data_IF_871606255864
#
_entry.id   IF_871606255864
#
_cell.length_a   1.000
_cell.length_b   1.000
_cell.length_c   1.000
_cell.angle_alpha   90.00
_cell.angle_beta   90.00
_cell.angle_gamma   90.00
#
_symmetry.space_group_name_H-M   'P 1'
#
loop_
_entity.id
_entity.type
_entity.pdbx_description
1 polymer ?
#
# COMPACT_ATOMS: atom_id res chain seq x y z
N UNK A 1 2.62 -19.44 19.06
CA UNK A 1 2.31 -18.22 18.82
C UNK A 1 2.54 -18.36 17.51
N UNK A 2 3.44 -18.06 16.36
CA UNK A 2 3.81 -17.79 15.17
C UNK A 2 3.11 -18.41 13.86
N UNK A 3 3.17 -19.88 14.12
CA UNK A 3 2.44 -20.53 13.46
C UNK A 3 0.70 -20.74 13.12
N UNK A 4 -0.34 -19.66 14.27
CA UNK A 4 -1.12 -19.84 14.66
C UNK A 4 -1.38 -18.27 13.84
N UNK A 5 -0.86 -17.46 13.67
CA UNK A 5 -0.82 -16.20 13.24
C UNK A 5 -0.47 -16.73 11.91
N UNK A 6 0.25 -17.15 11.15
CA UNK A 6 0.60 -17.67 9.95
C UNK A 6 -0.67 -18.47 9.15
N UNK A 7 -1.45 -19.51 9.90
CA UNK A 7 -2.65 -19.94 9.79
C UNK A 7 -3.82 -19.05 9.52
N UNK A 8 -3.71 -18.01 10.29
CA UNK A 8 -4.87 -17.24 10.36
C UNK A 8 -4.95 -16.25 9.02
N UNK A 9 -3.79 -15.81 8.87
CA UNK A 9 -3.33 -14.28 7.69
C UNK A 9 -3.62 -15.19 6.59
N UNK A 10 -3.20 -16.59 6.24
CA UNK A 10 -3.35 -17.44 5.30
C UNK A 10 -4.70 -17.72 5.08
N UNK A 11 -5.45 -17.95 6.08
CA UNK A 11 -7.36 -18.04 5.99
C UNK A 11 -7.57 -17.42 5.63
N UNK A 12 -7.52 -16.11 6.07
CA UNK A 12 -7.90 -14.35 5.62
C UNK A 12 -7.38 -14.02 4.10
N UNK A 13 -6.58 -14.53 4.01
CA UNK A 13 -5.88 -14.20 2.11
C UNK A 13 -6.77 -15.07 1.27
N UNK A 14 -6.85 -16.32 1.87
CA UNK A 14 -8.01 -17.82 0.81
C UNK A 14 -9.26 -17.31 0.77
N UNK A 15 -9.79 -16.18 1.75
CA UNK A 15 -11.03 -15.89 1.89
C UNK A 15 -11.13 -15.03 1.01
N UNK A 16 -10.53 -13.94 0.77
CA UNK A 16 -10.08 -12.69 -0.63
C UNK A 16 -9.61 -13.45 -1.95
N UNK A 17 -9.31 -14.46 -2.04
CA UNK A 17 -9.05 -15.43 -3.27
C UNK A 17 -10.39 -15.75 -3.89
N UNK A 18 -11.65 -15.91 -2.85
CA UNK A 18 -12.44 -16.89 -3.54
C UNK A 18 -13.11 -15.70 -4.41
N UNK A 19 -13.11 -14.14 -4.04
CA UNK A 19 -13.76 -12.94 -4.57
C UNK A 19 -12.87 -13.28 -6.29
N UNK A 20 -11.92 -13.81 -6.39
CA UNK A 20 -11.28 -13.93 -7.95
C UNK A 20 -12.34 -14.61 -8.69
N UNK A 21 -13.14 -15.64 -8.14
CA UNK A 21 -14.22 -16.19 -8.93
C UNK A 21 -15.26 -15.00 -9.71
N UNK A 22 -15.30 -14.15 -9.37
CA UNK A 22 -15.79 -12.57 -9.89
C UNK A 22 -15.12 -11.93 -10.97
N UNK A 23 -13.69 -12.26 -11.29
CA UNK A 23 -13.57 -12.02 -12.51
C UNK A 23 -13.85 -12.26 -13.50
N UNK A 24 -14.18 -13.99 -13.74
CA UNK A 24 -14.64 -13.95 -15.50
C UNK A 24 -15.65 -13.71 -15.20
N UNK A 25 -16.98 -13.51 -14.23
CA UNK A 25 -17.93 -12.84 -14.48
C UNK A 25 -17.93 -11.35 -14.76
N UNK A 26 -17.28 -10.67 -14.41
CA UNK A 26 -16.77 -9.11 -14.79
C UNK A 26 -16.30 -9.47 -16.23
N UNK A 27 -15.51 -10.80 -17.10
CA UNK A 27 -15.12 -10.18 -18.78
C UNK A 27 -16.33 -10.27 -19.33
N UNK A 28 -17.28 -11.79 -18.87
CA UNK A 28 -18.38 -11.62 -19.77
C UNK A 28 -19.67 -11.08 -19.26
N UNK A 29 -19.70 -10.21 -18.58
CA UNK A 29 -20.51 -8.71 -18.66
C UNK A 29 -19.86 -7.85 -19.30
N UNK A 30 -18.59 -7.67 -19.21
CA UNK A 30 -18.14 -6.89 -20.46
C UNK A 30 -18.06 -7.07 -21.95
N UNK A 31 -17.72 -8.05 -22.59
CA UNK A 31 -18.58 -9.03 -23.99
C UNK A 31 -19.44 -9.20 -24.35
N UNK A 32 -20.57 -8.77 -22.63
CA UNK A 32 -22.16 -8.26 -24.02
C UNK A 32 -22.87 -7.27 -23.62
N UNK A 33 -22.34 -6.22 -22.95
CA UNK A 33 -22.82 -5.30 -22.89
C UNK A 33 -21.96 -3.91 -23.54
N UNK A 34 -20.50 -3.80 -23.26
CA UNK A 34 -19.58 -2.64 -22.92
C UNK A 34 -18.17 -3.05 -24.43
N UNK A 35 -18.12 -4.31 -24.50
CA UNK A 35 -17.44 -5.03 -25.91
C UNK A 35 -16.35 -3.73 -25.86
N UNK A 36 -15.47 -3.40 -24.70
CA UNK A 36 -14.03 -3.00 -24.84
C UNK A 36 -13.07 -3.75 -25.15
N UNK A 37 -13.10 -5.13 -26.16
CA UNK A 37 -12.00 -5.97 -26.61
C UNK A 37 -10.99 -6.28 -25.96
N UNK A 38 -10.92 -5.80 -24.24
CA UNK A 38 -10.01 -7.16 -23.84
C UNK A 38 -10.11 -8.47 -23.90
N UNK A 39 -9.14 -8.46 -24.02
CA UNK A 39 -8.78 -10.20 -23.17
C UNK A 39 -8.93 -10.59 -22.23
N UNK A 40 -9.84 -11.72 -22.06
CA UNK A 40 -9.69 -12.59 -20.25
C UNK A 40 -9.23 -12.45 -19.82
N UNK A 41 -7.33 -12.67 -20.27
CA UNK A 41 -5.81 -12.72 -19.78
C UNK A 41 -5.57 -11.09 -18.54
N UNK A 42 -6.15 -10.00 -19.66
CA UNK A 42 -5.89 -8.57 -19.32
C UNK A 42 -7.16 -8.70 -18.16
N UNK A 43 -8.29 -9.28 -18.34
CA UNK A 43 -9.19 -8.81 -16.90
C UNK A 43 -8.59 -9.49 -15.75
N UNK A 44 -7.82 -10.75 -15.92
CA UNK A 44 -7.33 -11.74 -14.99
C UNK A 44 -5.97 -11.43 -14.31
N UNK A 45 -4.94 -10.44 -15.22
CA UNK A 45 -3.85 -9.61 -14.78
C UNK A 45 -4.07 -8.37 -14.07
N UNK A 46 -5.16 -7.77 -14.49
CA UNK A 46 -5.92 -6.75 -14.11
C UNK A 46 -6.21 -7.01 -12.03
N UNK A 47 -7.22 -7.96 -12.36
CA UNK A 47 -7.94 -9.22 -11.15
C UNK A 47 -6.76 -9.35 -10.03
N UNK A 48 -5.96 -9.89 -11.03
CA UNK A 48 -4.36 -10.25 -10.05
C UNK A 48 -3.98 -9.27 -8.98
N UNK A 49 -3.44 -8.01 -9.95
CA UNK A 49 -3.42 -6.53 -9.49
C UNK A 49 -3.72 -6.02 -8.18
N UNK A 50 -5.49 -5.89 -8.43
CA UNK A 50 -6.46 -5.32 -7.35
C UNK A 50 -6.25 -6.49 -6.44
N UNK A 51 -6.59 -7.61 -6.13
CA UNK A 51 -6.50 -8.42 -5.74
C UNK A 51 -5.42 -8.73 -4.12
N UNK A 52 -4.17 -8.33 -5.14
CA UNK A 52 -3.20 -7.76 -4.11
C UNK A 52 -3.34 -6.88 -3.14
N UNK A 53 -3.90 -5.58 -3.62
CA UNK A 53 -4.02 -4.82 -3.00
C UNK A 53 -5.05 -4.52 -2.05
N UNK A 54 -6.09 -5.35 -2.10
CA UNK A 54 -7.40 -5.44 -1.65
C UNK A 54 -7.08 -6.38 -0.26
N UNK A 55 -6.13 -7.80 -0.70
CA UNK A 55 -5.51 -8.61 0.64
C UNK A 55 -4.69 -7.39 1.42
N UNK A 56 -3.39 -6.75 1.10
CA UNK A 56 -2.79 -6.51 2.10
C UNK A 56 -3.75 -5.31 3.03
N UNK A 57 -4.90 -4.58 2.11
CA UNK A 57 -5.98 -3.76 2.90
C UNK A 57 -6.89 -4.83 4.37
N UNK A 58 -6.92 -5.77 3.61
CA UNK A 58 -8.02 -6.55 4.24
C UNK A 58 -7.13 -6.82 5.73
N UNK A 59 -5.80 -7.39 5.17
CA UNK A 59 -5.10 -7.96 6.18
C UNK A 59 -4.63 -7.39 6.94
N UNK A 60 -4.34 -5.68 6.89
CA UNK A 60 -3.93 -4.74 7.04
C UNK A 60 -4.75 -4.68 8.61
N UNK A 61 -6.63 -4.58 8.27
CA UNK A 61 -8.04 -4.04 8.86
C UNK A 61 -7.76 -5.15 9.82
N UNK A 62 -7.70 -6.38 9.72
CA UNK A 62 -7.87 -7.84 10.49
C UNK A 62 -6.41 -8.26 11.31
N UNK A 63 -5.80 -6.96 11.48
CA UNK A 63 -4.55 -7.54 12.58
C UNK A 63 -5.01 -7.87 14.11
N UNK A 64 -5.65 -7.55 14.30
CA UNK A 64 -6.30 -7.99 15.97
C UNK A 64 -7.66 -8.23 15.93
N UNK A 65 -8.68 -8.63 14.73
CA UNK A 65 -9.39 -8.68 15.07
C UNK A 65 -9.80 -10.04 15.76
N UNK A 66 -9.23 -11.05 15.57
CA UNK A 66 -9.22 -12.50 16.59
C UNK A 66 -9.11 -12.54 17.75
N UNK A 67 -8.26 -11.59 18.47
CA UNK A 67 -8.44 -10.87 19.78
C UNK A 67 -9.08 -9.94 20.69
N UNK A 68 -10.14 -9.46 19.98
CA UNK A 68 -10.96 -8.43 19.69
C UNK A 68 -12.35 -9.85 19.89
N UNK A 69 -12.57 -10.08 19.02
CA UNK A 69 -13.41 -10.75 19.16
C UNK A 69 -13.56 -12.16 20.41
N UNK A 70 -12.43 -12.38 21.23
CA UNK A 70 -12.04 -13.56 22.12
C UNK A 70 -12.20 -12.56 23.05
N UNK A 71 -12.33 -11.44 23.19
CA UNK A 71 -11.93 -10.23 24.76
C UNK A 71 -10.30 -10.96 25.13
N UNK A 72 -9.72 -11.26 24.34
CA UNK A 72 -7.83 -11.87 24.57
C UNK A 72 -7.12 -10.68 24.26
N UNK A 73 -7.61 -9.69 23.99
CA UNK A 73 -6.78 -8.24 23.81
C UNK A 73 -6.30 -7.95 25.53
N UNK A 74 -7.05 -7.52 26.08
CA UNK A 74 -6.84 -6.99 27.37
C UNK A 74 -5.95 -8.36 28.36
N UNK A 75 -6.13 -9.32 27.79
CA UNK A 75 -4.99 -10.81 28.46
C UNK A 75 -3.68 -10.16 27.54
N UNK A 76 -3.82 -10.10 26.68
CA UNK A 76 -2.24 -9.92 25.65
C UNK A 76 -1.19 -8.87 26.24
N UNK A 77 -1.92 -7.48 26.61
CA UNK A 77 -1.66 -6.66 27.54
C UNK A 77 -1.46 -6.69 28.86
N UNK A 78 -1.88 -7.99 29.23
CA UNK A 78 -1.30 -7.62 30.67
C UNK A 78 -0.14 -9.07 30.82
N UNK A 79 0.53 -9.74 29.45
CA UNK A 79 1.54 -10.45 30.01
C UNK A 79 2.77 -9.36 30.01
N UNK A 80 4.04 -10.07 30.37
CA UNK A 80 5.11 -8.69 30.52
C UNK A 80 5.76 -9.28 29.15
N UNK A 81 5.05 -9.38 28.16
CA UNK A 81 5.92 -9.18 26.33
C UNK A 81 6.45 -7.97 26.36
N UNK A 82 7.42 -7.91 25.54
CA UNK A 82 8.11 -6.62 25.12
C UNK A 82 6.91 -6.59 23.77
N UNK A 83 6.38 -5.46 23.58
CA UNK A 83 5.30 -4.57 22.83
C UNK A 83 5.97 -4.57 21.38
N UNK A 84 7.19 -4.15 21.17
CA UNK A 84 8.19 -4.38 20.05
C UNK A 84 7.67 -5.97 19.60
N UNK A 85 8.00 -7.00 19.96
CA UNK A 85 7.92 -8.42 20.43
C UNK A 85 6.67 -9.10 19.64
N UNK A 86 5.54 -8.38 20.39
CA UNK A 86 3.79 -8.40 19.66
C UNK A 86 3.73 -7.86 18.22
N UNK A 87 4.09 -6.52 18.39
CA UNK A 87 3.75 -5.90 17.08
C UNK A 87 4.95 -6.79 15.89
N UNK A 88 5.90 -7.09 16.11
CA UNK A 88 6.93 -8.12 15.02
C UNK A 88 6.10 -9.61 14.69
N UNK A 89 5.38 -9.77 16.11
CA UNK A 89 5.03 -11.34 15.64
C UNK A 89 3.48 -11.36 14.98
N UNK A 90 2.82 -9.69 15.32
CA UNK A 90 1.60 -9.79 14.36
C UNK A 90 2.14 -9.05 12.94
N UNK A 91 3.11 -8.31 12.51
CA UNK A 91 3.41 -7.74 11.01
C UNK A 91 4.10 -8.57 10.26
N UNK A 92 4.86 -9.52 11.13
CA UNK A 92 6.11 -10.18 10.27
C UNK A 92 5.00 -11.38 8.84
N UNK A 93 4.41 -12.60 9.66
CA UNK A 93 3.22 -13.20 9.42
C UNK A 93 2.75 -12.37 8.20
N UNK A 94 1.95 -11.34 8.33
CA UNK A 94 1.43 -10.55 7.44
C UNK A 94 1.97 -10.17 6.03
N UNK A 95 3.66 -9.29 6.32
CA UNK A 95 4.36 -8.87 5.24
C UNK A 95 4.50 -10.16 4.41
N UNK A 96 5.07 -11.56 5.12
CA UNK A 96 5.99 -12.40 4.26
C UNK A 96 4.53 -12.73 3.69
N UNK A 97 2.99 -13.27 4.08
CA UNK A 97 2.47 -13.44 3.27
C UNK A 97 1.59 -12.27 1.74
N UNK A 98 1.95 -11.07 1.62
CA UNK A 98 1.57 -10.01 1.13
C UNK A 98 2.65 -10.34 -0.02
N UNK A 99 4.08 -10.48 0.39
CA UNK A 99 5.08 -10.45 -0.19
C UNK A 99 4.96 -11.88 -1.14
N UNK A 100 4.66 -12.81 -0.77
CA UNK A 100 4.37 -14.31 -1.69
C UNK A 100 3.14 -13.94 -2.24
N UNK A 101 1.95 -13.43 -1.84
CA UNK A 101 1.11 -13.00 -3.21
C UNK A 101 1.65 -12.36 -3.97
N UNK A 102 2.42 -10.87 -3.99
CA UNK A 102 3.16 -10.42 -4.88
C UNK A 102 3.92 -10.98 -5.73
N UNK A 103 5.11 -11.91 -5.11
CA UNK A 103 5.51 -12.74 -6.26
C UNK A 103 4.48 -13.62 -7.07
N UNK A 104 3.81 -14.32 -6.50
CA UNK A 104 2.98 -14.83 -7.34
C UNK A 104 2.36 -14.33 -8.63
N UNK A 105 1.46 -13.01 -8.13
CA UNK A 105 0.82 -11.55 -9.06
C UNK A 105 1.89 -11.84 -10.33
N UNK A 106 3.52 -11.30 -9.83
CA UNK A 106 4.53 -11.01 -10.50
C UNK A 106 4.80 -12.12 -11.64
N UNK A 107 4.67 -13.50 -11.04
CA UNK A 107 5.23 -14.45 -12.11
C UNK A 107 3.88 -14.69 -12.74
N UNK A 108 2.61 -14.66 -12.58
CA UNK A 108 1.59 -14.53 -13.37
C UNK A 108 1.96 -13.65 -14.31
N UNK A 109 1.64 -12.32 -14.07
CA UNK A 109 1.91 -11.38 -15.17
C UNK A 109 3.05 -11.33 -15.92
N UNK A 110 3.68 -12.10 -15.90
CA UNK A 110 5.27 -12.30 -16.72
C UNK A 110 4.96 -13.42 -17.49
N UNK A 111 4.10 -13.97 -17.32
CA UNK A 111 4.04 -15.71 -17.81
C UNK A 111 2.79 -14.98 -19.24
N UNK A 112 2.11 -14.25 -18.77
CA UNK A 112 0.49 -13.69 -19.46
C UNK A 112 0.91 -12.93 -20.47
N UNK A 113 2.21 -12.54 -20.09
CA UNK A 113 3.01 -11.27 -21.59
C UNK A 113 2.03 -9.99 -21.68
N UNK A 114 0.86 -10.00 -20.96
CA UNK A 114 -0.18 -8.65 -21.07
C UNK A 114 0.49 -7.30 -20.62
N UNK A 115 0.79 -6.44 -21.33
CA UNK A 115 0.98 -5.15 -21.62
C UNK A 115 0.47 -4.15 -20.46
N UNK A 116 -1.14 -4.30 -20.38
CA UNK A 116 -2.08 -3.91 -19.85
C UNK A 116 -2.22 -4.05 -18.62
N UNK A 117 -1.48 -5.18 -17.72
CA UNK A 117 -1.18 -4.67 -16.32
C UNK A 117 -0.11 -3.39 -15.34
N UNK A 118 -0.73 -3.04 -14.32
CA UNK A 118 0.41 -2.55 -13.82
C UNK A 118 0.96 -2.81 -12.64
N UNK A 119 0.96 -4.13 -12.68
CA UNK A 119 2.43 -5.06 -11.96
C UNK A 119 3.40 -5.27 -12.58
N UNK A 120 2.77 -6.07 -14.39
CA UNK A 120 3.52 -5.94 -15.23
C UNK A 120 4.78 -5.07 -15.53
N UNK A 121 4.33 -3.66 -15.92
CA UNK A 121 4.71 -2.86 -16.54
C UNK A 121 5.73 -2.23 -14.96
N UNK A 122 4.95 -2.26 -13.74
CA UNK A 122 5.83 -1.91 -12.98
C UNK A 122 7.03 -2.66 -12.52
N UNK A 123 6.92 -4.35 -13.19
CA UNK A 123 8.24 -5.01 -12.71
C UNK A 123 9.31 -5.22 -13.56
N UNK A 124 8.65 -4.70 -15.12
CA UNK A 124 9.53 -4.68 -16.48
C UNK A 124 10.10 -3.62 -16.34
N UNK A 125 9.55 -2.59 -16.36
CA UNK A 125 9.95 -1.45 -16.49
C UNK A 125 11.06 -0.42 -15.39
N UNK A 126 10.86 -0.81 -14.26
CA UNK A 126 11.58 -0.07 -13.01
C UNK A 126 12.47 -1.60 -12.18
N UNK A 127 12.82 -3.01 -12.50
CA UNK A 127 13.48 -3.57 -11.54
C UNK A 127 13.43 -3.59 -9.97
N UNK A 128 13.15 -2.20 -9.47
CA UNK A 128 13.21 -1.84 -8.66
C UNK A 128 11.75 -1.80 -7.94
N UNK A 129 10.64 -1.84 -8.88
CA UNK A 129 9.37 -1.64 -8.84
C UNK A 129 8.72 -2.44 -7.84
N UNK A 130 9.44 -4.03 -7.76
CA UNK A 130 8.96 -4.52 -6.68
C UNK A 130 9.24 -4.49 -5.42
N UNK A 131 10.32 -3.42 -5.38
CA UNK A 131 10.83 -3.02 -3.95
C UNK A 131 9.66 -2.25 -3.43
N UNK A 132 9.48 -1.37 -3.96
CA UNK A 132 8.51 0.02 -3.59
C UNK A 132 7.20 -0.62 -3.79
N UNK A 133 6.39 -1.71 -4.53
CA UNK A 133 5.31 -2.36 -4.28
C UNK A 133 5.32 -2.82 -2.91
N UNK A 134 6.15 -3.50 -2.67
CA UNK A 134 6.76 -4.15 -1.34
C UNK A 134 6.73 -3.17 0.10
N UNK A 135 7.44 -2.39 -0.27
CA UNK A 135 7.04 -0.88 1.07
C UNK A 135 6.29 -0.31 1.25
N UNK A 136 5.32 -0.31 0.20
CA UNK A 136 3.84 -0.08 -0.07
C UNK A 136 3.12 -0.85 0.76
N UNK A 137 3.34 -2.14 0.57
CA UNK A 137 2.69 -2.98 1.53
C UNK A 137 2.97 -3.00 2.84
N UNK A 138 4.02 -2.60 3.04
CA UNK A 138 4.81 -2.58 4.10
C UNK A 138 4.10 -1.54 5.18
N UNK A 139 4.06 -0.48 4.45
CA UNK A 139 3.39 0.91 4.49
C UNK A 139 2.22 0.99 5.08
N UNK A 140 1.27 0.12 4.46
CA UNK A 140 -0.32 -0.44 4.48
C UNK A 140 -0.28 -1.38 5.49
N UNK A 141 0.51 -2.56 6.09
CA UNK A 141 0.35 -3.03 7.26
C UNK A 141 0.61 -1.95 8.52
N UNK A 142 1.84 -1.04 8.38
CA UNK A 142 2.02 -0.07 9.58
C UNK A 142 1.17 0.75 10.22
N UNK A 143 0.07 1.58 8.65
CA UNK A 143 -1.20 1.59 8.57
C UNK A 143 -2.23 1.14 9.91
N UNK A 144 -2.65 -0.36 8.93
CA UNK A 144 -3.18 -1.03 9.62
C UNK A 144 -3.21 -1.79 11.03
N UNK A 145 -2.01 -1.71 11.50
CA UNK A 145 -1.24 -1.19 12.98
C UNK A 145 -2.11 0.07 14.11
N UNK A 146 -1.45 1.20 13.49
CA UNK A 146 -1.52 2.32 13.83
C UNK A 146 -3.47 2.39 13.86
N UNK A 147 -3.86 1.82 13.23
CA UNK A 147 -5.49 1.36 12.98
C UNK A 147 -5.87 1.32 14.05
N UNK A 148 -5.74 -0.01 14.43
CA UNK A 148 -6.04 -1.25 15.54
C UNK A 148 -5.64 -0.30 16.83
N UNK A 149 -4.67 -0.20 16.98
CA UNK A 149 -3.99 0.73 18.07
C UNK A 149 -4.92 1.37 19.02
N UNK A 150 -5.47 2.53 17.88
CA UNK A 150 -6.17 3.37 18.10
C UNK A 150 -8.10 3.10 18.63
N UNK A 151 -7.96 1.70 17.79
CA UNK A 151 -9.32 1.54 17.44
C UNK A 151 -9.91 1.40 16.16
N UNK A 152 -10.23 0.18 15.72
CA UNK A 152 -10.70 0.26 14.63
C UNK A 152 -11.91 0.31 13.97
N UNK A 153 -13.02 0.91 15.11
CA UNK A 153 -14.09 1.57 15.02
C UNK A 153 -14.22 3.30 15.07
N UNK A 154 -13.10 3.93 15.17
CA UNK A 154 -12.91 5.42 14.67
C UNK A 154 -12.77 5.75 13.28
N UNK A 155 -14.29 6.07 12.86
CA UNK A 155 -14.60 6.70 11.23
C UNK A 155 -13.17 7.73 10.98
N UNK A 156 -12.89 8.64 11.93
CA UNK A 156 -12.07 9.34 11.64
C UNK A 156 -10.85 8.96 11.22
N UNK A 157 -10.25 7.96 12.45
CA UNK A 157 -8.95 7.79 12.10
C UNK A 157 -8.82 6.92 10.65
N UNK A 158 -9.41 5.97 10.56
CA UNK A 158 -9.44 5.02 9.26
C UNK A 158 -9.57 6.21 7.76
N UNK A 159 -10.37 6.99 8.10
CA UNK A 159 -10.61 8.10 6.97
C UNK A 159 -8.54 8.41 6.70
N UNK A 160 -8.45 9.21 7.66
CA UNK A 160 -7.17 9.76 7.75
C UNK A 160 -5.96 8.62 7.24
N UNK A 161 -5.91 7.70 7.95
CA UNK A 161 -4.93 6.61 7.28
C UNK A 161 -5.37 6.30 5.83
N UNK A 162 -6.30 6.28 5.56
CA UNK A 162 -6.67 5.25 4.32
C UNK A 162 -6.35 6.78 2.83
N UNK A 163 -6.48 8.45 3.35
CA UNK A 163 -5.91 9.16 2.46
C UNK A 163 -4.57 8.90 2.56
N UNK A 164 -3.83 8.83 3.75
CA UNK A 164 -2.87 8.40 3.27
C UNK A 164 -2.17 7.59 2.96
N UNK A 165 -2.55 6.23 2.92
CA UNK A 165 -2.50 5.23 1.74
C UNK A 165 -2.76 5.30 0.39
N UNK A 166 -3.95 6.00 0.34
CA UNK A 166 -3.62 6.80 -1.30
C UNK A 166 -2.90 7.83 -1.52
N UNK A 167 -2.71 8.41 -1.18
CA UNK A 167 -1.88 9.76 -1.57
C UNK A 167 -0.25 8.95 -1.89
N UNK A 168 0.40 7.77 -0.69
CA UNK A 168 1.33 7.10 -1.19
C UNK A 168 1.34 6.37 -2.52
N UNK A 169 -0.14 5.54 -2.88
CA UNK A 169 -0.47 5.08 -4.24
C UNK A 169 -0.51 6.18 -5.10
N UNK A 170 -1.06 6.88 -5.34
CA UNK A 170 -1.13 8.25 -6.42
C UNK A 170 0.45 8.89 -6.62
N UNK A 171 1.21 9.28 -5.65
CA UNK A 171 2.30 9.21 -6.01
C UNK A 171 3.32 8.30 -6.77
N UNK A 172 2.88 7.12 -6.00
CA UNK A 172 3.30 6.00 -7.07
C UNK A 172 3.23 5.70 -8.77
N UNK A 173 1.69 5.95 -8.88
CA UNK A 173 1.15 5.87 -10.31
C UNK A 173 2.04 7.21 -10.41
N UNK A 174 1.82 8.13 -10.10
CA UNK A 174 2.13 9.47 -10.96
C UNK A 174 4.22 9.34 -11.45
N UNK A 175 4.82 8.50 -10.76
CA UNK A 175 6.18 8.16 -11.09
C UNK A 175 6.15 7.34 -12.24
N UNK A 176 5.43 6.65 -12.77
CA UNK A 176 5.38 5.68 -13.71
C UNK A 176 4.77 6.47 -14.86
N UNK A 177 3.89 7.17 -14.74
CA UNK A 177 2.91 7.58 -15.81
C UNK A 177 4.02 9.17 -16.28
N UNK A 178 5.04 9.25 -15.68
CA UNK A 178 5.73 10.18 -15.89
C UNK A 178 7.33 9.22 -16.71
N UNK A 179 7.52 8.38 -15.88
CA UNK A 179 8.80 7.44 -16.48
C UNK A 179 8.40 7.05 -18.02
N UNK A 180 6.37 6.30 -18.18
CA UNK A 180 6.58 6.12 -20.05
C UNK A 180 6.20 7.26 -20.60
N UNK A 181 5.87 8.44 -20.42
CA UNK A 181 6.27 9.38 -21.42
C UNK A 181 8.08 10.06 -20.98
N UNK A 182 8.51 9.98 -20.41
CA UNK A 182 9.89 10.03 -20.95
C UNK A 182 10.52 9.20 -21.82
N UNK A 183 10.08 7.73 -21.46
CA UNK A 183 10.41 6.64 -22.44
C UNK A 183 10.35 6.92 -24.00
N UNK A 184 8.83 7.53 -24.19
CA UNK A 184 8.08 7.63 -25.30
C UNK A 184 8.87 8.75 -26.34
N UNK A 185 9.20 10.47 -25.13
CA UNK A 185 10.04 10.95 -25.51
C UNK A 185 11.19 10.85 -26.01
N UNK A 186 12.00 10.62 -25.04
CA UNK A 186 13.15 10.70 -24.99
C UNK A 186 14.23 9.03 -25.14
N UNK A 187 13.34 8.40 -25.35
CA UNK A 187 13.70 6.78 -25.63
C UNK A 187 13.80 5.89 -24.26
N UNK A 188 14.27 4.94 -25.01
CA UNK A 188 14.36 3.81 -23.23
C UNK A 188 15.78 4.32 -22.67
N UNK A 189 16.39 4.99 -22.91
CA UNK A 189 17.93 4.88 -22.66
C UNK A 189 17.56 6.08 -21.65
N UNK A 190 16.83 6.63 -22.33
CA UNK A 190 16.86 8.18 -21.16
C UNK A 190 15.34 7.60 -19.76
N UNK A 191 15.10 6.84 -20.23
CA UNK A 191 13.95 6.52 -19.29
C UNK A 191 15.04 5.50 -18.27
N UNK A 192 15.81 4.64 -18.40
CA UNK A 192 16.12 4.15 -17.62
C UNK A 192 17.60 4.79 -16.98
N UNK A 193 18.13 5.51 -17.93
CA UNK A 193 19.08 6.81 -17.24
C UNK A 193 17.72 7.53 -15.99
N UNK A 194 16.83 7.85 -16.13
CA UNK A 194 15.69 8.52 -14.80
C UNK A 194 15.26 7.21 -14.01
N UNK A 195 15.30 6.42 -14.53
CA UNK A 195 14.88 5.25 -13.26
C UNK A 195 16.21 5.21 -13.01
N UNK A 196 17.26 4.97 -12.95
CA UNK A 196 18.51 4.61 -12.66
C UNK A 196 18.77 5.71 -11.42
N UNK A 197 18.76 7.07 -12.01
CA UNK A 197 19.04 7.92 -11.12
C UNK A 197 17.97 8.46 -9.74
N UNK A 198 16.43 8.00 -10.16
CA UNK A 198 15.78 8.29 -9.32
C UNK A 198 16.27 6.88 -8.18
N UNK A 199 16.46 5.55 -9.20
CA UNK A 199 16.95 4.27 -7.91
C UNK A 199 18.41 4.23 -7.31
N UNK A 200 19.33 4.99 -7.89
CA UNK A 200 20.34 5.18 -7.60
C UNK A 200 20.97 6.09 -6.56
N UNK A 201 20.09 7.11 -5.98
CA UNK A 201 20.20 8.31 -5.31
C UNK A 201 20.26 7.69 -4.04
N UNK A 202 19.31 7.05 -3.53
CA UNK A 202 18.34 6.69 -2.22
C UNK A 202 17.21 7.56 -2.42
N UNK A 203 17.14 8.42 -2.92
CA UNK A 203 15.88 9.58 -2.99
C UNK A 203 14.44 8.69 -2.66
N UNK A 204 14.20 7.37 -3.71
CA UNK A 204 12.73 6.46 -3.21
C UNK A 204 13.00 5.72 -1.51
N UNK A 205 13.76 5.60 -1.16
CA UNK A 205 14.13 5.23 0.19
C UNK A 205 14.14 6.65 1.08
N UNK A 206 14.53 7.82 0.94
CA UNK A 206 14.17 9.37 1.48
C UNK A 206 12.77 9.55 1.31
N UNK A 207 11.57 9.47 -0.02
CA UNK A 207 10.74 9.58 -0.68
C UNK A 207 9.96 8.54 0.22
N UNK A 208 9.96 7.31 0.56
CA UNK A 208 9.27 6.37 1.59
C UNK A 208 9.47 7.07 3.06
N UNK A 209 10.57 7.42 3.21
CA UNK A 209 11.32 7.63 4.55
C UNK A 209 10.27 8.82 5.08
N UNK A 210 10.42 9.59 4.00
CA UNK A 210 8.89 10.84 4.42
C UNK A 210 7.66 10.76 4.75
N UNK A 211 7.30 9.45 4.10
CA UNK A 211 6.18 8.78 4.68
C UNK A 211 5.74 7.57 5.76
N UNK A 212 7.38 7.52 5.70
CA UNK A 212 7.19 6.07 7.05
C UNK A 212 7.77 6.82 8.31
N UNK A 213 8.60 7.50 8.20
CA UNK A 213 8.63 8.36 9.94
C UNK A 213 7.12 9.52 10.39
N UNK A 214 6.51 9.88 9.42
CA UNK A 214 5.36 10.60 10.13
C UNK A 214 4.67 9.63 11.17
N UNK A 215 4.30 8.20 10.04
CA UNK A 215 3.24 6.80 10.39
C UNK A 215 4.19 6.26 12.07
N UNK A 216 6.17 6.26 12.04
CA UNK A 216 6.57 5.88 12.83
C UNK A 216 6.45 6.63 14.17
N UNK A 217 6.10 8.06 14.06
CA UNK A 217 6.33 9.29 14.80
C UNK A 217 5.03 8.60 15.88
N UNK A 218 3.78 8.83 14.91
CA UNK A 218 2.61 8.75 15.81
C UNK A 218 2.59 7.01 16.06
N UNK A 219 3.15 6.04 15.65
CA UNK A 219 3.15 4.46 16.68
C UNK A 219 3.99 4.58 17.54
N UNK A 220 5.21 5.62 17.70
CA UNK A 220 6.00 5.48 19.05
C UNK A 220 5.34 5.96 20.38
N UNK A 221 4.44 7.28 20.07
CA UNK A 221 3.49 7.62 20.69
C UNK A 221 2.28 6.78 21.29
N UNK A 222 1.75 6.56 20.70
CA UNK A 222 0.84 5.33 20.73
C UNK A 222 1.17 3.86 21.51
N UNK A 223 1.91 3.45 21.18
CA UNK A 223 2.48 2.63 21.75
C UNK A 223 3.15 2.68 23.09
N UNK A 224 3.83 3.73 23.43
CA UNK A 224 3.96 4.53 24.62
C UNK A 224 2.52 4.14 25.63
N UNK A 225 1.45 4.59 25.29
CA UNK A 225 -0.27 4.68 26.24
C UNK A 225 -0.89 3.41 26.12
N UNK A 226 -0.78 2.84 25.14
CA UNK A 226 -1.50 1.64 24.46
C UNK A 226 -1.93 0.58 25.95
N UNK A 227 -1.15 0.44 26.50
CA UNK A 227 -2.03 -0.45 28.32
C UNK A 227 -2.53 0.48 29.27
N UNK A 228 -2.46 2.01 29.11
CA UNK A 228 -2.81 2.43 30.56
C UNK A 228 -4.17 3.65 30.39
N UNK A 229 -4.77 3.81 28.95
CA UNK A 229 -5.86 4.82 28.55
C UNK A 229 -7.00 3.85 27.53
N UNK A 230 -7.69 4.74 28.16
CA UNK A 230 -9.36 4.53 27.52
C UNK A 230 -9.06 4.87 25.85
N UNK A 231 -9.49 4.08 24.95
CA UNK A 231 -9.57 3.97 23.52
C UNK A 231 -9.80 6.38 22.99
N UNK A 232 -10.78 6.35 23.80
CA UNK A 232 -11.27 7.80 23.65
C UNK A 232 -9.77 8.52 24.03
N UNK A 233 -9.05 8.54 24.71
CA UNK A 233 -7.29 9.10 25.35
C UNK A 233 -7.00 8.71 23.86
N UNK A 234 -6.68 7.84 23.18
CA UNK A 234 -5.58 7.13 22.14
C UNK A 234 -6.25 7.78 20.79
N UNK A 235 -7.26 8.08 21.05
CA UNK A 235 -8.05 8.75 19.40
C UNK A 235 -7.56 10.23 19.96
N UNK A 236 -7.69 10.96 20.65
CA UNK A 236 -7.51 12.49 20.88
C UNK A 236 -6.13 12.22 20.53
N UNK A 237 -4.99 11.73 21.26
CA UNK A 237 -3.73 11.51 21.24
C UNK A 237 -3.41 11.13 19.51
N UNK A 238 -4.21 10.08 19.07
CA UNK A 238 -3.88 9.94 17.62
C UNK A 238 -4.33 11.55 16.49
N UNK A 239 -5.35 12.37 17.13
CA UNK A 239 -5.68 13.62 16.39
C UNK A 239 -4.41 14.49 16.54
N UNK A 240 -4.17 14.82 17.63
CA UNK A 240 -2.86 15.49 18.15
C UNK A 240 -1.47 15.68 17.27
N UNK A 241 -1.41 14.43 16.93
CA UNK A 241 0.11 13.98 16.38
C UNK A 241 -0.25 13.72 15.04
N UNK A 242 -1.73 13.68 14.28
CA UNK A 242 -2.17 13.42 13.00
C UNK A 242 -1.56 14.55 12.14
N UNK A 243 -1.94 15.82 12.73
CA UNK A 243 -2.29 16.96 12.37
C UNK A 243 -0.71 17.29 11.39
N UNK A 244 0.73 16.83 11.92
CA UNK A 244 1.84 17.15 11.27
C UNK A 244 2.22 16.21 10.31
N UNK A 245 1.82 14.86 10.12
CA UNK A 245 1.63 14.00 8.93
C UNK A 245 1.28 14.91 7.89
N UNK A 246 -0.28 15.24 8.53
CA UNK A 246 -1.42 15.42 7.27
C UNK A 246 -0.96 17.24 6.84
N UNK A 247 -0.26 18.02 7.84
CA UNK A 247 0.25 19.11 6.79
C UNK A 247 1.27 18.60 5.98
N UNK A 248 2.20 17.87 6.25
CA UNK A 248 3.55 17.01 5.50
C UNK A 248 2.77 17.08 3.79
N UNK A 249 1.56 15.84 3.50
CA UNK A 249 0.97 15.18 2.79
C UNK A 249 0.23 16.30 2.23
N UNK A 250 -0.26 17.38 2.68
CA UNK A 250 -1.01 18.25 1.91
C UNK A 250 -0.09 19.47 1.26
N UNK A 251 1.12 19.40 1.44
CA UNK A 251 2.15 20.41 1.76
C UNK A 251 2.73 19.75 0.08
N UNK A 252 3.27 18.13 0.34
CA UNK A 252 3.36 17.44 -0.77
C UNK A 252 2.64 17.58 -2.14
N UNK A 253 1.31 17.78 -1.51
CA UNK A 253 0.44 17.41 -2.53
C UNK A 253 -0.16 18.77 -3.45
N UNK A 254 -0.02 20.00 -2.64
CA UNK A 254 0.10 21.18 -3.16
C UNK A 254 1.28 21.40 -4.29
N UNK A 255 2.75 20.83 -3.61
CA UNK A 255 3.59 20.80 -4.37
C UNK A 255 3.74 20.11 -5.91
N UNK A 256 2.92 18.82 -5.80
CA UNK A 256 3.11 18.47 -7.05
C UNK A 256 1.30 18.79 -7.98
N UNK A 257 0.48 19.28 -7.51
CA UNK A 257 -0.09 20.24 -8.57
C UNK A 257 0.19 21.42 -8.96
N UNK A 258 1.49 22.18 -7.85
CA UNK A 258 1.81 23.52 -8.31
C UNK A 258 2.92 23.27 -9.61
N UNK A 259 3.93 22.05 -9.70
CA UNK A 259 4.71 21.62 -10.41
C UNK A 259 3.57 21.16 -11.47
N UNK A 260 3.06 21.01 -11.83
CA UNK A 260 2.29 20.17 -13.08
C UNK A 260 1.51 21.65 -13.54
N UNK A 261 1.27 22.57 -13.32
CA UNK A 261 0.80 23.67 -13.93
C UNK A 261 1.74 25.00 -14.16
N UNK A 262 3.02 24.43 -14.11
CA UNK A 262 4.73 24.96 -14.87
C UNK A 262 5.02 24.90 -15.86
N UNK A 263 4.44 23.34 -16.30
CA UNK A 263 5.11 23.20 -17.54
C UNK A 263 3.83 22.61 -18.81
N UNK A 264 2.76 23.30 -18.42
CA UNK A 264 1.90 24.10 -19.21
C UNK A 264 2.10 25.01 -19.60
N UNK A 265 2.41 26.27 -18.99
CA UNK A 265 2.67 27.59 -19.19
C UNK A 265 3.93 28.02 -20.70
N UNK A 266 4.79 27.19 -20.93
CA UNK A 266 6.02 27.01 -21.52
C UNK A 266 5.79 26.34 -22.78
N UNK A 267 4.91 26.43 -23.60
CA UNK A 267 4.99 26.38 -25.33
C UNK A 267 5.96 27.00 -26.19
N UNK A 268 6.63 27.83 -25.38
CA UNK A 268 7.42 29.01 -26.32
C UNK A 268 8.60 28.91 -25.95
N UNK A 269 9.48 27.93 -26.85
CA UNK A 269 11.12 28.10 -26.49
C UNK A 269 11.96 26.75 -27.28
N UNK A 270 11.32 26.16 -28.47
CA UNK A 270 12.01 25.54 -29.47
C UNK A 270 11.87 25.51 -30.69
N UNK A 271 12.39 27.22 -31.12
CA UNK A 271 12.63 27.26 -32.91
C UNK A 271 13.84 27.40 -32.53
#
# INVERSE_FOLDING_TARGET
MWMKEIRETLRQAAFVMSFFVLVPLLYIMDTEIYDTGWSLIDYLSNGMDFFVLISALYLAYGMFRSEDDQGALEYLLSVPLRRSSLFAAKMVPRISVCAVLLTMASVFNSICGTGGSVLHSLILNWGAGYLYLLLLMVFIQLCGLVLNIVGARSWSTSLVLAFMVLMVWKLVAFTFVLQDAIAKVFGWRASYNFMLTIGRTGQTVIDFAVFFLPVLYILKSLAGVWDMKPIRYRENVFQRKVMLPLAVFIVLLAGSVSSSHWDLSHPLLMG
#
